data_IF_678873867206
#
_entry.id   IF_678873867206
#
_cell.length_a   1.000
_cell.length_b   1.000
_cell.length_c   1.000
_cell.angle_alpha   90.00
_cell.angle_beta   90.00
_cell.angle_gamma   90.00
#
_symmetry.space_group_name_H-M   'P 1'
#
loop_
_entity.id
_entity.type
_entity.pdbx_description
1 polymer ?
#
# COMPACT_ATOMS: atom_id res chain seq x y z
N UNK A 1 10.14 -5.78 0.85
CA UNK A 1 10.29 -4.24 1.19
C UNK A 1 8.60 -3.77 0.27
N UNK A 2 7.87 -2.95 0.87
CA UNK A 2 6.47 -2.81 0.18
C UNK A 2 6.65 -1.22 -0.26
N UNK A 3 6.16 -1.01 -1.45
CA UNK A 3 5.91 0.58 -1.97
C UNK A 3 4.43 0.75 -2.02
N UNK A 4 3.95 1.66 -1.23
CA UNK A 4 2.26 2.07 -1.16
C UNK A 4 2.29 3.41 -1.75
N UNK A 5 1.44 3.64 -3.01
CA UNK A 5 0.93 4.86 -3.74
C UNK A 5 -0.25 5.22 -3.38
N UNK A 6 -1.04 6.75 -3.50
CA UNK A 6 -2.45 6.41 -3.74
C UNK A 6 -2.80 6.68 -5.11
N UNK A 7 -3.46 6.33 -5.76
CA UNK A 7 -4.33 5.85 -6.75
C UNK A 7 -5.11 6.97 -7.01
N UNK A 8 -5.40 7.97 -8.30
CA UNK A 8 -6.47 9.46 -8.32
C UNK A 8 -7.44 8.58 -7.91
N UNK A 9 -8.18 7.34 -7.34
CA UNK A 9 -9.39 7.18 -7.07
C UNK A 9 -9.65 7.49 -5.46
N UNK A 10 -10.69 8.53 -4.89
CA UNK A 10 -10.86 9.00 -3.89
C UNK A 10 -10.22 8.16 -2.89
N UNK A 11 -10.30 6.80 -2.33
CA UNK A 11 -10.00 6.01 -1.10
C UNK A 11 -9.04 5.03 -1.68
N UNK A 12 -8.30 4.48 -2.85
CA UNK A 12 -7.51 3.68 -3.14
C UNK A 12 -6.24 3.66 -3.05
N UNK A 13 -5.47 2.50 -2.34
CA UNK A 13 -3.86 2.70 -2.44
C UNK A 13 -3.40 1.36 -3.07
N UNK A 14 -2.42 1.43 -3.97
CA UNK A 14 -1.35 0.65 -4.35
C UNK A 14 -0.45 0.13 -3.43
N UNK A 15 -0.40 -0.95 -3.75
CA UNK A 15 0.71 -1.36 -2.65
C UNK A 15 1.69 -2.64 -3.57
N UNK A 16 2.90 -2.17 -4.03
CA UNK A 16 3.74 -2.95 -4.70
C UNK A 16 5.13 -3.45 -3.85
N UNK A 17 4.79 -5.15 -3.82
CA UNK A 17 5.73 -5.84 -3.43
C UNK A 17 7.32 -5.71 -4.49
N UNK A 18 8.38 -5.21 -3.76
CA UNK A 18 9.27 -4.74 -4.14
C UNK A 18 10.44 -6.06 -3.83
N UNK A 19 10.82 -6.99 -4.80
CA UNK A 19 11.92 -8.28 -4.43
C UNK A 19 13.27 -7.50 -5.53
N UNK A 20 14.25 -7.33 -5.01
CA UNK A 20 15.40 -7.19 -5.94
C UNK A 20 15.28 -6.60 -6.52
N UNK A 21 15.75 -4.85 -5.76
CA UNK A 21 15.86 -4.03 -7.00
C UNK A 21 17.23 -3.93 -7.38
N UNK A 22 17.52 -4.59 -8.88
CA UNK A 22 18.22 -4.39 -9.79
C UNK A 22 18.03 -2.65 -10.00
N UNK A 23 19.02 -1.61 -10.73
CA UNK A 23 18.47 -0.13 -11.02
C UNK A 23 18.03 -0.11 -12.50
N UNK A 24 16.93 0.21 -13.03
CA UNK A 24 16.50 0.10 -14.23
C UNK A 24 15.36 -1.03 -14.75
N UNK A 25 15.44 -2.02 -13.71
CA UNK A 25 13.98 -3.16 -13.74
C UNK A 25 13.05 -2.79 -13.75
N UNK A 26 12.23 -2.59 -14.42
CA UNK A 26 9.98 -2.32 -14.60
C UNK A 26 10.28 -3.49 -13.45
N UNK A 27 9.35 -3.04 -12.50
CA UNK A 27 8.30 -3.97 -11.77
C UNK A 27 7.20 -4.88 -12.32
N UNK A 28 7.38 -5.48 -12.85
CA UNK A 28 6.44 -6.76 -13.51
C UNK A 28 4.82 -6.63 -12.81
N UNK A 29 3.89 -6.35 -13.81
CA UNK A 29 2.35 -6.28 -12.68
C UNK A 29 1.40 -6.99 -12.41
N UNK A 30 2.43 -8.21 -12.06
CA UNK A 30 1.50 -9.67 -11.58
C UNK A 30 1.51 -9.56 -9.84
N UNK A 31 1.69 -8.30 -9.30
CA UNK A 31 2.28 -8.40 -7.34
C UNK A 31 1.37 -7.49 -7.09
N UNK A 32 0.67 -6.57 -7.93
CA UNK A 32 -0.21 -5.42 -7.55
C UNK A 32 -1.44 -5.15 -6.43
N UNK A 33 -1.41 -5.35 -5.64
CA UNK A 33 -2.54 -5.15 -4.46
C UNK A 33 -2.71 -4.23 -4.44
N UNK A 34 -4.53 -3.83 -5.05
CA UNK A 34 -4.97 -2.32 -4.66
C UNK A 34 -6.01 -2.97 -3.43
N UNK A 35 -6.13 -1.52 -2.47
CA UNK A 35 -6.91 -1.91 -1.22
C UNK A 35 -7.70 -0.27 -1.04
N UNK A 36 -8.97 -0.65 -1.04
CA UNK A 36 -9.82 0.49 -0.67
C UNK A 36 -9.91 0.31 0.88
N UNK A 37 -9.75 1.84 1.28
CA UNK A 37 -9.77 2.39 3.00
C UNK A 37 -11.05 2.89 3.11
N UNK A 38 -11.97 3.37 4.11
CA UNK A 38 -12.21 3.80 4.89
C UNK A 38 -12.80 4.75 6.17
N UNK A 39 -12.58 5.53 6.32
CA UNK A 39 -12.93 6.00 8.42
C UNK A 39 -13.94 5.65 8.58
N UNK A 40 -13.48 5.13 9.71
CA UNK A 40 -14.94 4.24 10.79
C UNK A 40 -14.34 4.81 12.39
N UNK A 41 -15.05 5.69 12.33
CA UNK A 41 -14.70 6.56 13.74
C UNK A 41 -13.61 7.04 13.59
N UNK A 42 -12.42 7.11 14.81
CA UNK A 42 -11.23 7.74 14.64
C UNK A 42 -10.18 6.82 13.56
N UNK A 43 -10.47 5.81 13.17
CA UNK A 43 -9.38 4.71 12.64
C UNK A 43 -10.14 4.66 11.26
N UNK A 44 -8.75 4.28 10.27
CA UNK A 44 -9.18 3.53 8.94
C UNK A 44 -9.51 1.81 8.86
N UNK A 45 -10.18 1.43 8.15
CA UNK A 45 -10.27 0.21 8.09
C UNK A 45 -10.27 -0.29 6.39
N UNK A 46 -9.74 -0.95 6.09
CA UNK A 46 -9.56 -1.59 4.80
C UNK A 46 -10.48 -2.34 4.17
N UNK A 47 -11.77 -2.42 3.26
CA UNK A 47 -12.43 -3.38 3.05
C UNK A 47 -13.11 -3.72 1.90
N UNK A 48 -12.19 -3.08 0.49
CA UNK A 48 -11.91 -4.34 -0.71
C UNK A 48 -10.50 -3.65 -1.02
N UNK A 49 -10.20 -5.37 -1.53
CA UNK A 49 -8.88 -5.88 -1.32
C UNK A 49 -8.55 -6.57 -3.08
N UNK A 50 -7.96 -6.12 -3.87
CA UNK A 50 -8.19 -6.82 -4.80
C UNK A 50 -6.15 -7.50 -5.14
N UNK A 51 -5.83 -8.47 -5.48
CA UNK A 51 -4.91 -8.58 -6.60
C UNK A 51 -4.70 -8.98 -7.54
N UNK A 52 -4.36 -7.78 -8.40
CA UNK A 52 -5.08 -7.95 -9.98
C UNK A 52 -6.46 -7.95 -9.83
N UNK A 53 -7.01 -8.79 -10.14
CA UNK A 53 -8.46 -9.26 -10.99
C UNK A 53 -9.25 -10.10 -9.66
N UNK A 54 -8.08 -10.64 -8.65
CA UNK A 54 -8.94 -11.65 -7.41
C UNK A 54 -8.71 -10.87 -6.39
N UNK A 55 -10.07 -10.29 -5.84
CA UNK A 55 -10.68 -10.46 -4.18
C UNK A 55 -9.83 -10.90 -3.42
N UNK A 56 -9.17 -10.34 -2.30
CA UNK A 56 -8.29 -10.77 -0.91
C UNK A 56 -8.95 -10.20 -0.14
N UNK A 57 -8.97 -11.21 1.38
CA UNK A 57 -9.04 -10.49 2.43
C UNK A 57 -8.24 -9.35 2.67
N UNK A 58 -9.08 -8.29 3.43
CA UNK A 58 -8.43 -7.66 3.92
C UNK A 58 -7.48 -7.63 5.07
N UNK A 59 -7.92 -8.61 5.90
CA UNK A 59 -6.73 -9.20 6.95
C UNK A 59 -5.35 -9.62 6.63
N UNK A 60 -5.48 -10.60 5.36
CA UNK A 60 -4.20 -10.63 4.56
C UNK A 60 -3.33 -9.52 4.02
N UNK A 61 -4.03 -8.15 3.36
CA UNK A 61 -3.48 -7.41 3.48
C UNK A 61 -2.76 -6.73 4.67
N UNK A 62 -3.52 -6.49 5.53
CA UNK A 62 -3.00 -5.95 7.32
C UNK A 62 -2.08 -6.77 7.52
N UNK A 63 -2.00 -7.93 7.23
CA UNK A 63 -0.84 -9.31 8.09
C UNK A 63 0.47 -9.04 7.07
N UNK A 64 0.12 -8.80 5.64
CA UNK A 64 1.47 -8.29 4.81
C UNK A 64 2.18 -7.24 4.93
N UNK A 65 1.23 -5.94 5.20
CA UNK A 65 1.61 -4.61 5.42
C UNK A 65 2.73 -4.72 7.12
N UNK A 66 1.87 -5.48 8.24
CA UNK A 66 2.52 -6.10 9.70
C UNK A 66 4.19 -6.63 9.03
N UNK A 67 4.65 -7.53 8.39
CA UNK A 67 5.25 -8.14 8.56
C UNK A 67 6.57 -7.64 7.24
N UNK A 68 5.88 -6.74 6.20
CA UNK A 68 7.26 -5.93 5.52
C UNK A 68 7.70 -5.00 5.81
N UNK A 69 9.02 -3.93 5.43
CA UNK A 69 9.35 -2.64 5.27
C UNK A 69 8.35 -1.79 4.56
N UNK A 70 7.59 -0.97 5.12
CA UNK A 70 6.93 0.25 3.68
C UNK A 70 7.67 1.31 3.45
N UNK A 71 7.49 1.80 2.43
CA UNK A 71 8.12 2.69 1.91
C UNK A 71 6.92 3.80 0.97
N UNK A 72 6.98 4.96 1.30
CA UNK A 72 5.88 5.67 0.78
C UNK A 72 6.29 7.01 0.26
N UNK A 73 5.52 7.03 -0.80
CA UNK A 73 5.53 8.69 -1.26
C UNK A 73 4.77 9.62 -0.52
N UNK A 74 5.51 10.73 -0.55
CA UNK A 74 4.70 11.91 0.82
C UNK A 74 3.77 12.46 0.62
N UNK A 75 2.44 11.63 1.20
CA UNK A 75 0.81 11.96 1.01
C UNK A 75 0.62 11.64 2.24
N UNK A 76 -0.30 13.03 3.00
CA UNK A 76 -0.55 13.01 4.10
C UNK A 76 -1.94 12.02 4.78
N UNK A 77 -2.55 11.75 3.74
CA UNK A 77 -3.66 10.72 3.95
C UNK A 77 -3.21 9.02 3.90
N UNK A 78 -2.26 8.90 3.15
CA UNK A 78 -1.25 7.63 3.53
C UNK A 78 -0.67 7.60 4.93
N UNK A 79 -0.52 8.59 5.10
CA UNK A 79 0.02 8.79 6.58
C UNK A 79 -0.27 8.41 7.33
N UNK A 80 -1.80 9.33 7.66
CA UNK A 80 -3.16 8.66 8.31
C UNK A 80 -3.39 7.43 8.54
N UNK A 81 -3.55 6.89 6.98
CA UNK A 81 -3.81 5.39 7.03
C UNK A 81 -2.78 4.19 7.90
N UNK A 82 -2.15 4.62 7.58
CA UNK A 82 -0.84 3.78 8.08
C UNK A 82 -0.66 3.80 9.93
N UNK A 83 -1.13 5.43 10.04
CA UNK A 83 -0.23 5.82 11.69
C UNK A 83 -1.55 4.85 12.52
N UNK A 84 -2.90 4.76 11.26
CA UNK A 84 -3.83 4.41 12.29
C UNK A 84 -4.00 3.08 12.66
N UNK A 85 -3.07 1.97 11.79
CA UNK A 85 -2.60 0.82 11.93
C UNK A 85 -1.38 0.65 12.96
N UNK A 86 -0.83 1.46 13.59
CA UNK A 86 0.78 1.96 14.27
C UNK A 86 1.66 1.14 13.49
N UNK A 87 1.75 1.49 11.75
CA UNK A 87 2.69 0.78 11.13
C UNK A 87 4.02 1.80 10.94
N UNK A 88 5.42 1.57 11.12
CA UNK A 88 6.56 2.33 10.33
C UNK A 88 6.38 2.82 9.01
N UNK A 89 7.15 3.67 8.55
CA UNK A 89 7.25 3.66 7.30
C UNK A 89 8.42 4.64 6.60
N UNK A 90 9.12 4.57 5.93
CA UNK A 90 10.12 5.75 5.42
C UNK A 90 9.62 6.21 4.42
N UNK A 91 10.12 7.64 4.05
CA UNK A 91 9.66 8.21 2.42
C UNK A 91 10.85 7.46 1.67
N UNK A 92 10.29 7.43 0.22
CA UNK A 92 11.04 7.59 -1.32
C UNK A 92 10.34 8.70 -2.02
N UNK A 93 11.68 9.26 -3.09
CA UNK A 93 11.05 9.79 -4.41
C UNK A 93 10.97 8.50 -5.14
N UNK A 94 10.16 8.48 -5.83
CA UNK A 94 9.72 8.11 -7.32
C UNK A 94 10.49 9.19 -8.49
N UNK A 95 11.30 9.01 -9.10
CA UNK A 95 12.02 9.35 -10.21
C UNK A 95 10.85 9.98 -11.45
N UNK A 96 10.20 11.10 -11.67
CA UNK A 96 9.03 11.39 -12.59
C UNK A 96 8.91 10.72 -13.57
#
# INVERSE_FOLDING_TARGET
MLIIRKIKKKDEIEIVKVENIDEGVEVRNSNKIFANYKKVGDRYKLYRCRLGDKLIQPSKVLELLKKEKIAIVKDKSLEELLKSYHLKFDYINLCP
#
